data_IF_069012381720
#
_entry.id   IF_069012381720
#
_cell.length_a   1.000
_cell.length_b   1.000
_cell.length_c   1.000
_cell.angle_alpha   90.00
_cell.angle_beta   90.00
_cell.angle_gamma   90.00
#
_symmetry.space_group_name_H-M   'P 1'
#
loop_
_entity.id
_entity.type
_entity.pdbx_description
1 polymer ?
#
# COMPACT_ATOMS: atom_id res chain seq x y z
N UNK A 1 14.07 49.88 72.15
CA UNK A 1 15.35 49.55 72.94
C UNK A 1 16.03 48.96 71.89
N UNK A 2 17.66 49.83 71.44
CA UNK A 2 18.60 49.27 71.01
C UNK A 2 19.08 49.36 69.53
N UNK A 3 19.45 50.59 68.99
CA UNK A 3 21.08 50.73 68.50
C UNK A 3 20.93 49.98 66.80
N UNK A 4 21.16 50.97 66.21
CA UNK A 4 22.91 51.35 65.52
C UNK A 4 23.94 50.19 65.28
N UNK A 5 24.29 50.46 63.91
CA UNK A 5 24.80 51.30 63.18
C UNK A 5 25.04 51.19 61.99
N UNK A 6 25.06 52.27 60.98
CA UNK A 6 25.52 52.12 59.48
C UNK A 6 27.52 52.17 59.82
N UNK A 7 27.88 51.40 58.33
CA UNK A 7 28.78 52.06 57.34
C UNK A 7 29.63 51.29 56.31
N UNK A 8 28.93 51.65 54.97
CA UNK A 8 30.27 51.73 54.08
C UNK A 8 31.51 51.32 53.90
N UNK A 9 31.41 50.38 52.47
CA UNK A 9 32.43 50.36 51.40
C UNK A 9 33.66 49.93 52.08
N UNK A 10 33.94 48.67 51.10
CA UNK A 10 35.27 48.38 50.27
C UNK A 10 35.44 47.86 49.24
N UNK A 11 35.78 48.40 48.13
CA UNK A 11 35.38 47.25 46.60
C UNK A 11 36.76 46.73 46.55
N UNK A 12 37.39 45.41 46.30
CA UNK A 12 38.47 44.65 45.64
C UNK A 12 38.20 44.17 44.13
N UNK A 13 38.83 44.76 43.39
CA UNK A 13 38.37 44.56 41.75
C UNK A 13 38.94 43.13 41.40
N UNK A 14 39.73 42.19 42.10
CA UNK A 14 40.74 41.25 41.58
C UNK A 14 39.84 39.93 41.29
N UNK A 15 38.46 39.57 41.80
CA UNK A 15 37.98 38.36 41.77
C UNK A 15 36.76 38.38 40.42
N UNK A 16 37.07 39.08 39.45
CA UNK A 16 35.86 39.54 38.37
C UNK A 16 36.63 39.18 37.27
N UNK A 17 37.79 39.03 37.17
CA UNK A 17 38.78 38.73 35.87
C UNK A 17 39.64 37.25 36.08
N UNK A 18 38.96 36.44 36.50
CA UNK A 18 39.43 34.94 36.28
C UNK A 18 38.26 34.23 36.31
N UNK A 19 37.08 34.32 36.75
CA UNK A 19 35.62 33.85 36.64
C UNK A 19 34.88 33.82 35.31
N UNK A 20 35.03 34.62 34.49
CA UNK A 20 35.04 35.09 32.81
C UNK A 20 35.81 34.25 31.65
N UNK A 21 36.91 34.10 32.14
CA UNK A 21 37.82 33.48 31.19
C UNK A 21 37.49 31.90 31.00
N UNK A 22 37.08 31.31 32.38
CA UNK A 22 36.30 29.79 32.64
C UNK A 22 35.30 29.56 32.31
N UNK A 23 34.43 30.61 32.04
CA UNK A 23 32.52 30.56 31.62
C UNK A 23 32.77 31.42 30.20
N UNK A 24 34.00 30.99 29.64
CA UNK A 24 34.03 31.65 28.11
C UNK A 24 34.79 30.25 28.01
N UNK A 25 35.53 29.85 28.14
CA UNK A 25 36.37 28.34 27.62
C UNK A 25 35.05 27.26 27.58
N UNK A 26 34.29 26.73 29.02
CA UNK A 26 33.51 26.14 29.01
C UNK A 26 32.24 26.55 27.54
N UNK A 27 32.02 27.91 27.77
CA UNK A 27 30.84 27.88 26.48
C UNK A 27 31.01 28.04 24.89
N UNK A 28 32.46 28.07 24.97
CA UNK A 28 32.71 27.51 23.17
C UNK A 28 32.93 26.13 23.41
N UNK A 29 32.73 25.05 24.34
CA UNK A 29 33.68 24.31 24.54
C UNK A 29 31.84 23.19 24.30
N UNK A 30 31.39 23.88 25.17
CA UNK A 30 29.63 23.06 24.94
C UNK A 30 28.94 23.44 23.49
N UNK A 31 29.15 24.84 22.97
CA UNK A 31 28.48 25.04 21.77
C UNK A 31 29.45 24.50 20.38
N UNK A 32 30.47 24.12 20.30
CA UNK A 32 31.35 23.64 19.32
C UNK A 32 30.95 21.89 19.85
N UNK A 33 30.85 21.22 20.70
CA UNK A 33 30.00 20.27 20.35
C UNK A 33 28.41 20.04 20.40
N UNK A 34 27.68 21.07 20.79
CA UNK A 34 25.98 20.91 20.15
C UNK A 34 26.37 21.18 19.15
N UNK A 35 27.08 22.21 18.27
CA UNK A 35 26.76 22.37 16.71
C UNK A 35 27.45 21.25 16.23
N UNK A 36 28.02 20.29 16.47
CA UNK A 36 28.65 18.69 15.88
C UNK A 36 28.15 17.89 16.40
N UNK A 37 27.72 17.80 17.37
CA UNK A 37 26.30 16.87 17.96
C UNK A 37 25.00 17.58 16.77
N UNK A 38 24.66 18.38 16.80
CA UNK A 38 23.35 18.80 15.42
C UNK A 38 24.00 18.63 14.00
N UNK A 39 25.15 18.56 13.93
CA UNK A 39 25.56 17.96 12.14
C UNK A 39 25.68 16.90 12.08
N UNK A 40 25.67 16.01 13.55
CA UNK A 40 26.11 14.22 13.00
C UNK A 40 24.78 13.97 13.41
N UNK A 41 23.67 13.98 14.29
CA UNK A 41 22.26 13.94 14.71
C UNK A 41 21.33 14.42 13.72
N UNK A 42 21.07 15.53 13.22
CA UNK A 42 20.23 15.73 12.25
C UNK A 42 20.48 15.23 10.30
N UNK A 43 19.77 14.97 9.92
CA UNK A 43 19.62 14.00 8.09
C UNK A 43 20.56 15.97 7.99
N UNK A 44 20.76 15.52 7.00
CA UNK A 44 21.75 16.55 6.39
C UNK A 44 21.28 17.52 5.24
N UNK A 45 19.52 17.58 5.63
CA UNK A 45 18.29 18.36 5.03
C UNK A 45 17.30 18.48 6.27
N UNK A 46 16.38 19.66 6.49
CA UNK A 46 15.42 19.01 6.61
C UNK A 46 14.16 18.32 5.65
N UNK A 47 13.61 17.74 6.85
CA UNK A 47 12.47 17.17 6.34
C UNK A 47 11.46 17.51 5.05
N UNK A 48 11.34 18.93 4.91
CA UNK A 48 10.80 19.17 3.71
C UNK A 48 11.87 19.57 2.02
N UNK A 49 13.07 19.17 2.49
CA UNK A 49 13.73 19.34 1.59
C UNK A 49 14.26 17.87 0.91
N UNK A 50 14.08 16.74 2.23
CA UNK A 50 14.12 15.61 1.73
C UNK A 50 12.51 14.99 0.83
N UNK A 51 11.57 15.79 1.31
CA UNK A 51 10.03 15.24 0.45
C UNK A 51 10.38 15.87 -0.74
N UNK A 52 10.88 16.87 -1.37
CA UNK A 52 11.11 17.84 -2.38
C UNK A 52 12.33 16.75 -3.27
N UNK A 53 12.99 16.69 -3.09
CA UNK A 53 14.40 15.57 -3.45
C UNK A 53 13.27 14.34 -3.69
N UNK A 54 12.83 13.33 -3.29
CA UNK A 54 11.51 12.27 -3.67
C UNK A 54 11.11 12.83 -4.66
N UNK A 55 9.95 13.76 -4.69
CA UNK A 55 8.63 14.16 -5.63
C UNK A 55 9.48 14.38 -6.52
N UNK A 56 10.72 15.31 -7.20
CA UNK A 56 12.11 15.60 -7.86
C UNK A 56 12.07 14.30 -8.27
N UNK A 57 12.58 13.30 -7.64
CA UNK A 57 13.28 12.06 -8.34
C UNK A 57 12.19 11.28 -8.79
N UNK A 58 10.95 11.34 -8.55
CA UNK A 58 9.55 10.41 -8.68
C UNK A 58 9.30 11.03 -10.29
N UNK A 59 9.21 12.47 -9.86
CA UNK A 59 8.97 13.32 -11.48
C UNK A 59 9.64 12.69 -12.75
N UNK A 60 11.08 12.85 -12.41
CA UNK A 60 12.10 12.82 -13.23
C UNK A 60 12.36 11.44 -13.49
N UNK A 61 11.90 10.28 -13.31
CA UNK A 61 11.84 8.94 -13.41
C UNK A 61 10.50 8.63 -13.84
N UNK A 62 9.34 9.33 -13.29
CA UNK A 62 8.22 9.10 -14.40
C UNK A 62 8.21 8.92 -15.83
N UNK A 63 9.12 9.61 -16.22
CA UNK A 63 9.12 10.28 -17.61
C UNK A 63 9.82 9.17 -18.31
N UNK A 64 10.18 7.39 -17.81
CA UNK A 64 10.97 6.70 -18.29
C UNK A 64 9.18 5.44 -18.66
N UNK A 65 8.61 5.86 -17.98
CA UNK A 65 6.98 4.92 -18.28
C UNK A 65 5.90 5.56 -18.86
N UNK A 66 6.18 6.03 -19.97
CA UNK A 66 4.77 7.34 -20.36
C UNK A 66 4.00 6.05 -20.69
N UNK A 67 2.38 7.07 -20.64
CA UNK A 67 1.59 6.26 -20.96
C UNK A 67 1.56 5.73 -22.79
N UNK A 68 1.49 6.03 -23.31
CA UNK A 68 2.02 5.71 -24.81
C UNK A 68 2.81 4.45 -25.13
N UNK A 69 3.57 4.05 -24.46
CA UNK A 69 4.48 3.11 -24.06
C UNK A 69 3.35 2.04 -23.64
N UNK A 70 2.66 2.02 -23.74
CA UNK A 70 1.56 0.76 -22.75
C UNK A 70 0.71 0.96 -24.08
N UNK A 71 0.05 1.97 -24.92
CA UNK A 71 -1.05 2.21 -25.53
C UNK A 71 -0.52 1.78 -27.08
N UNK A 72 0.26 2.24 -27.24
CA UNK A 72 1.13 1.63 -28.63
C UNK A 72 1.64 0.36 -28.52
N UNK A 73 1.76 -0.40 -27.59
CA UNK A 73 2.23 -1.68 -27.59
C UNK A 73 1.36 -2.84 -28.19
N UNK A 74 2.02 -3.43 -29.29
CA UNK A 74 0.98 -4.39 -30.00
C UNK A 74 0.78 -5.95 -29.07
N UNK A 75 1.86 -6.30 -28.30
CA UNK A 75 1.80 -7.26 -27.06
C UNK A 75 0.12 -6.71 -26.14
N UNK A 76 0.44 -5.36 -26.00
CA UNK A 76 -0.71 -4.88 -24.67
C UNK A 76 -2.26 -5.25 -25.21
N UNK A 77 -2.21 -4.61 -26.82
CA UNK A 77 -3.55 -4.36 -27.72
C UNK A 77 -3.74 -5.80 -27.87
N UNK A 78 -3.05 -6.87 -27.89
CA UNK A 78 -3.53 -7.85 -28.46
C UNK A 78 -3.85 -8.84 -26.86
N UNK A 79 -3.47 -8.51 -25.75
CA UNK A 79 -3.86 -8.09 -24.30
C UNK A 79 -5.02 -8.10 -24.04
N UNK A 80 -5.20 -6.73 -24.18
CA UNK A 80 -6.89 -6.49 -24.17
C UNK A 80 -7.67 -6.60 -24.89
N UNK A 81 -7.44 -7.27 -25.93
CA UNK A 81 -8.53 -7.77 -26.47
C UNK A 81 -8.72 -9.05 -26.13
N UNK A 82 -7.96 -9.64 -25.54
CA UNK A 82 -8.21 -11.33 -24.74
C UNK A 82 -9.11 -10.32 -24.22
N UNK A 83 -8.91 -9.45 -23.38
CA UNK A 83 -9.76 -9.11 -21.86
C UNK A 83 -11.23 -8.99 -22.26
N UNK A 84 -11.65 -8.69 -23.28
CA UNK A 84 -12.22 -7.76 -23.93
C UNK A 84 -13.26 -9.10 -23.94
N UNK A 85 -13.14 -9.88 -24.66
CA UNK A 85 -13.42 -11.39 -25.18
C UNK A 85 -14.19 -12.04 -24.11
N UNK A 86 -13.76 -11.45 -23.01
CA UNK A 86 -14.15 -12.25 -21.26
C UNK A 86 -15.26 -12.05 -21.20
N UNK A 87 -15.98 -13.50 -20.68
CA UNK A 87 -17.82 -13.38 -20.41
C UNK A 87 -18.07 -11.93 -18.88
N UNK A 88 -17.00 -12.23 -18.05
CA UNK A 88 -16.99 -11.33 -17.27
C UNK A 88 -15.59 -10.52 -16.49
N UNK A 89 -16.09 -9.46 -15.81
CA UNK A 89 -14.91 -8.66 -15.71
C UNK A 89 -13.33 -9.34 -15.27
N UNK A 90 -12.50 -8.86 -15.50
CA UNK A 90 -11.42 -9.90 -15.75
C UNK A 90 -10.99 -9.46 -14.02
N UNK A 91 -10.02 -10.27 -13.46
CA UNK A 91 -9.43 -9.92 -12.74
C UNK A 91 -7.92 -9.90 -12.82
N UNK A 92 -7.05 -8.85 -12.83
CA UNK A 92 -6.22 -8.34 -13.43
C UNK A 92 -5.05 -8.44 -12.01
N UNK A 93 -4.30 -9.05 -11.99
CA UNK A 93 -2.64 -8.97 -10.94
C UNK A 93 -1.40 -8.54 -11.74
N UNK A 94 -0.92 -8.07 -10.74
CA UNK A 94 0.27 -7.29 -10.66
C UNK A 94 1.15 -7.46 -10.69
N UNK A 95 2.44 -8.43 -11.25
CA UNK A 95 3.47 -9.07 -10.47
C UNK A 95 5.44 -8.85 -11.36
N UNK A 96 6.12 -9.20 -10.38
CA UNK A 96 7.33 -9.32 -10.66
C UNK A 96 7.67 -10.54 -10.27
N UNK A 97 9.19 -11.06 -10.75
CA UNK A 97 9.93 -12.23 -10.88
C UNK A 97 10.14 -11.96 -9.27
N UNK A 98 9.94 -12.20 -8.37
CA UNK A 98 10.27 -11.24 -6.96
C UNK A 98 9.42 -12.12 -6.46
N UNK A 99 7.63 -12.19 -7.25
CA UNK A 99 6.34 -12.86 -5.88
C UNK A 99 5.77 -13.71 -6.95
N UNK A 100 6.70 -14.49 -7.88
CA UNK A 100 6.56 -15.35 -8.57
C UNK A 100 5.51 -16.77 -7.82
N UNK A 101 6.37 -16.99 -6.80
CA UNK A 101 5.78 -18.40 -6.10
C UNK A 101 4.87 -17.56 -5.34
N UNK A 102 4.48 -16.53 -4.62
CA UNK A 102 3.39 -16.25 -4.32
C UNK A 102 2.30 -16.20 -4.84
N UNK A 103 2.25 -15.25 -6.27
CA UNK A 103 1.52 -15.46 -7.40
C UNK A 103 1.01 -17.17 -7.71
N UNK A 104 1.58 -17.83 -7.56
CA UNK A 104 1.45 -19.01 -8.21
C UNK A 104 0.48 -20.03 -6.46
N UNK A 105 0.92 -19.14 -5.60
CA UNK A 105 0.42 -19.75 -4.47
C UNK A 105 -1.28 -19.53 -4.85
N UNK A 106 -1.53 -18.10 -4.93
CA UNK A 106 -2.56 -16.72 -5.48
C UNK A 106 -3.90 -18.08 -6.37
N UNK A 107 -2.93 -18.81 -7.40
CA UNK A 107 -3.89 -19.33 -8.50
C UNK A 107 -4.03 -20.52 -8.14
N UNK A 108 -3.50 -20.95 -6.71
CA UNK A 108 -3.59 -22.95 -6.67
C UNK A 108 -5.22 -22.14 -5.61
N UNK A 109 -5.25 -20.84 -4.97
CA UNK A 109 -6.19 -20.61 -4.15
C UNK A 109 -7.67 -20.06 -5.03
N UNK A 110 -7.29 -19.56 -6.23
CA UNK A 110 -8.58 -19.75 -7.11
C UNK A 110 -9.06 -20.80 -7.20
N UNK A 111 -7.95 -21.81 -8.01
CA UNK A 111 -8.51 -23.07 -8.93
C UNK A 111 -9.46 -23.64 -7.92
N UNK A 112 -9.48 -23.53 -6.92
CA UNK A 112 -10.95 -24.39 -6.09
C UNK A 112 -12.43 -23.59 -6.24
N UNK A 113 -12.42 -22.00 -6.65
CA UNK A 113 -13.57 -21.54 -6.76
C UNK A 113 -14.24 -21.07 -8.19
N UNK A 114 -14.99 -22.32 -8.47
CA UNK A 114 -15.83 -22.07 -9.59
C UNK A 114 -15.74 -20.77 -10.25
N UNK A 115 -15.42 -20.49 -11.43
CA UNK A 115 -15.42 -19.20 -12.01
C UNK A 115 -14.40 -17.91 -12.24
N UNK A 116 -13.75 -18.17 -10.83
CA UNK A 116 -12.60 -17.32 -10.53
C UNK A 116 -11.50 -17.68 -11.25
N UNK A 117 -10.87 -18.54 -11.28
CA UNK A 117 -9.53 -18.62 -12.18
C UNK A 117 -9.92 -17.98 -13.65
N UNK A 118 -10.86 -18.83 -14.11
CA UNK A 118 -11.12 -18.23 -15.56
C UNK A 118 -11.30 -16.44 -15.80
N UNK A 119 -11.39 -15.70 -14.56
CA UNK A 119 -11.22 -14.56 -14.76
C UNK A 119 -9.97 -14.32 -14.52
N UNK A 120 -8.98 -14.65 -14.13
CA UNK A 120 -7.92 -14.21 -14.07
C UNK A 120 -6.99 -13.63 -15.19
N UNK A 121 -6.56 -12.40 -14.96
CA UNK A 121 -4.97 -12.29 -16.02
C UNK A 121 -4.52 -11.35 -15.37
N UNK A 122 -2.99 -11.46 -16.18
CA UNK A 122 -1.82 -11.07 -15.19
C UNK A 122 -1.09 -9.79 -16.58
N UNK A 123 -0.57 -9.20 -15.50
CA UNK A 123 0.65 -8.31 -16.03
C UNK A 123 1.52 -8.02 -15.24
N UNK A 124 2.81 -8.70 -16.13
CA UNK A 124 3.91 -9.09 -15.13
C UNK A 124 4.94 -7.59 -15.62
N UNK A 125 6.25 -7.08 -15.25
CA UNK A 125 6.36 -5.91 -15.20
C UNK A 125 8.17 -6.25 -15.28
N UNK A 126 8.12 -7.42 -15.72
CA UNK A 126 9.46 -8.15 -16.25
C UNK A 126 9.28 -9.63 -16.84
N UNK A 127 9.89 -9.88 -17.88
CA UNK A 127 9.89 -10.97 -19.01
C UNK A 127 10.40 -12.29 -18.36
N UNK A 128 11.00 -12.23 -17.26
CA UNK A 128 11.34 -13.48 -16.58
C UNK A 128 9.99 -14.16 -16.01
N UNK A 129 9.19 -12.96 -15.30
CA UNK A 129 7.99 -13.36 -14.84
C UNK A 129 6.92 -14.16 -15.64
N UNK A 130 6.68 -13.38 -16.35
CA UNK A 130 5.40 -14.25 -17.44
C UNK A 130 5.77 -15.24 -18.11
N UNK A 131 7.10 -15.35 -18.77
CA UNK A 131 7.53 -16.42 -18.81
C UNK A 131 7.67 -18.08 -18.39
N UNK A 132 7.58 -17.19 -16.69
CA UNK A 132 7.92 -18.18 -15.57
C UNK A 132 6.24 -18.65 -15.60
N UNK A 133 4.85 -17.49 -15.19
CA UNK A 133 3.75 -18.53 -15.05
C UNK A 133 3.13 -18.87 -16.49
N UNK A 134 4.01 -18.39 -17.77
CA UNK A 134 3.08 -18.84 -18.90
C UNK A 134 3.87 -20.23 -18.92
N UNK A 135 4.73 -20.81 -18.69
CA UNK A 135 5.19 -22.23 -18.46
C UNK A 135 4.50 -23.00 -17.62
N UNK A 136 3.80 -22.65 -16.44
CA UNK A 136 3.08 -23.06 -15.38
C UNK A 136 1.53 -23.20 -15.69
N UNK A 137 1.05 -22.08 -15.90
CA UNK A 137 -0.45 -21.78 -16.18
C UNK A 137 -0.66 -20.80 -17.87
N UNK A 138 -0.57 -21.57 -18.79
CA UNK A 138 -0.80 -21.12 -19.93
C UNK A 138 -1.66 -20.39 -20.39
N UNK A 139 -3.16 -21.04 -19.87
CA UNK A 139 -4.42 -20.66 -20.16
C UNK A 139 -4.77 -19.07 -19.29
N UNK A 140 -3.48 -18.70 -18.78
CA UNK A 140 -4.38 -17.43 -18.11
C UNK A 140 -3.58 -16.28 -18.94
N UNK A 141 -4.09 -14.79 -19.91
CA UNK A 141 -3.73 -14.28 -20.34
C UNK A 141 -3.08 -13.27 -19.35
N UNK A 142 -1.90 -13.17 -19.92
CA UNK A 142 -0.25 -12.91 -19.28
C UNK A 142 -0.06 -11.62 -20.48
N UNK A 143 0.25 -10.31 -19.92
CA UNK A 143 1.88 -9.78 -20.77
C UNK A 143 2.59 -9.00 -19.42
N UNK A 144 3.96 -8.88 -20.50
CA UNK A 144 4.62 -8.16 -20.32
C UNK A 144 4.66 -6.48 -20.11
N UNK A 145 4.60 -5.41 -19.23
CA UNK A 145 5.06 -3.80 -19.31
C UNK A 145 6.09 -3.40 -17.93
N UNK A 146 7.03 -3.85 -18.93
CA UNK A 146 8.29 -3.87 -18.95
C UNK A 146 9.07 -3.14 -17.96
N UNK A 147 9.32 -3.00 -16.42
CA UNK A 147 9.84 -2.40 -15.55
C UNK A 147 11.19 -2.49 -15.37
N UNK A 148 12.20 -3.02 -16.02
CA UNK A 148 13.32 -3.63 -15.67
C UNK A 148 14.52 -2.14 -16.03
N UNK A 149 13.90 -1.74 -17.32
CA UNK A 149 14.86 -0.21 -18.03
C UNK A 149 14.83 0.57 -16.31
N UNK A 150 13.46 0.93 -15.93
CA UNK A 150 13.38 2.28 -14.99
C UNK A 150 14.35 1.39 -13.73
N UNK A 151 14.15 0.15 -13.41
CA UNK A 151 15.58 0.09 -12.07
C UNK A 151 16.68 -0.06 -12.46
N UNK A 152 17.12 -0.66 -13.88
CA UNK A 152 18.63 -0.41 -14.03
C UNK A 152 18.94 1.13 -14.30
N UNK A 153 18.02 1.69 -14.76
CA UNK A 153 18.54 3.71 -15.09
C UNK A 153 18.23 4.51 -13.40
N UNK A 154 17.92 3.98 -12.49
CA UNK A 154 17.55 4.59 -11.40
C UNK A 154 18.81 3.91 -10.08
N UNK A 155 19.57 5.25 -9.73
CA UNK A 155 20.99 4.83 -9.33
C UNK A 155 20.71 4.25 -7.92
N UNK A 156 21.84 3.10 -7.68
CA UNK A 156 21.73 1.87 -6.57
C UNK A 156 21.70 2.60 -5.22
N UNK A 157 22.50 3.71 -5.30
CA UNK A 157 23.08 4.72 -4.06
C UNK A 157 22.00 6.09 -3.80
N UNK A 158 20.59 6.19 -4.92
CA UNK A 158 19.60 7.09 -4.73
C UNK A 158 19.04 7.02 -3.60
N UNK A 159 19.43 8.20 -2.60
CA UNK A 159 17.87 8.49 -1.11
C UNK A 159 16.64 8.00 -1.61
N UNK A 160 16.46 6.95 -1.02
CA UNK A 160 14.89 6.88 -0.69
C UNK A 160 14.88 5.85 -1.99
N UNK A 161 15.81 5.41 -2.52
CA UNK A 161 15.44 4.85 -4.16
C UNK A 161 14.30 3.59 -3.38
N UNK A 162 14.04 2.65 -2.59
CA UNK A 162 12.93 1.92 -2.36
C UNK A 162 11.57 2.79 -2.58
N UNK A 163 11.30 3.57 -1.75
CA UNK A 163 10.26 4.29 -1.77
C UNK A 163 9.78 5.22 -3.33
N UNK A 164 11.29 5.26 -3.95
CA UNK A 164 11.06 6.26 -5.62
C UNK A 164 10.16 4.85 -6.65
N UNK A 165 11.11 3.92 -6.56
CA UNK A 165 10.77 2.72 -7.09
C UNK A 165 9.42 2.18 -7.08
N UNK A 166 8.88 2.02 -5.75
CA UNK A 166 7.83 1.80 -4.91
C UNK A 166 6.60 2.72 -5.68
N UNK A 167 7.10 3.71 -5.60
CA UNK A 167 5.88 5.25 -5.92
C UNK A 167 6.12 4.93 -7.75
N UNK A 168 6.45 5.10 -8.72
CA UNK A 168 6.84 4.36 -9.87
C UNK A 168 6.24 3.29 -10.10
N UNK A 169 6.28 2.10 -9.70
CA UNK A 169 5.65 0.74 -9.98
C UNK A 169 3.83 1.38 -9.86
N UNK A 170 3.33 2.12 -8.83
CA UNK A 170 2.33 2.38 -8.47
C UNK A 170 1.87 3.46 -9.63
N UNK A 171 2.52 4.63 -10.14
CA UNK A 171 2.27 5.25 -11.37
C UNK A 171 2.12 4.14 -12.86
N UNK A 172 2.69 2.86 -12.73
CA UNK A 172 2.83 2.04 -13.96
C UNK A 172 1.76 1.37 -13.81
N UNK A 173 0.89 1.39 -12.27
CA UNK A 173 0.12 0.64 -12.52
C UNK A 173 -1.59 1.13 -12.48
N UNK A 174 -1.20 2.35 -12.28
CA UNK A 174 -2.38 3.32 -12.73
C UNK A 174 -2.31 3.80 -13.95
N UNK A 175 -1.22 3.87 -14.82
CA UNK A 175 -1.16 4.00 -16.26
C UNK A 175 -1.70 3.06 -17.59
N UNK A 176 -1.74 1.77 -16.45
CA UNK A 176 -2.00 0.76 -17.21
C UNK A 176 -3.59 0.87 -16.98
N UNK A 177 -3.97 0.92 -15.64
CA UNK A 177 -5.39 1.06 -15.30
C UNK A 177 -6.23 2.02 -16.59
N UNK A 178 -5.47 3.79 -16.63
CA UNK A 178 -5.65 4.36 -17.53
C UNK A 178 -6.18 3.46 -19.16
N UNK A 179 -4.62 2.83 -19.51
CA UNK A 179 -5.00 2.32 -21.08
C UNK A 179 -6.14 0.88 -20.95
N UNK A 180 -6.51 0.23 -20.18
CA UNK A 180 -7.59 -0.24 -20.36
C UNK A 180 -8.76 0.35 -19.99
N UNK A 181 -8.96 1.02 -19.23
CA UNK A 181 -10.58 2.03 -18.94
C UNK A 181 -10.61 2.86 -20.15
N UNK A 182 -9.41 3.51 -21.34
CA UNK A 182 -10.14 3.78 -22.24
C UNK A 182 -10.51 3.20 -23.55
N UNK A 183 -10.34 1.97 -23.32
CA UNK A 183 -10.93 1.33 -24.07
C UNK A 183 -12.10 0.26 -23.91
N UNK A 184 -12.84 0.85 -23.20
CA UNK A 184 -14.21 0.88 -22.40
C UNK A 184 -13.70 -0.78 -21.18
N UNK A 185 -12.68 -1.31 -21.04
CA UNK A 185 -12.98 -2.45 -20.26
C UNK A 185 -13.29 -2.30 -18.78
N UNK A 186 -14.20 -3.39 -18.07
CA UNK A 186 -14.45 -3.24 -16.80
C UNK A 186 -13.60 -4.36 -16.32
N UNK A 187 -13.22 -3.96 -14.95
CA UNK A 187 -11.71 -5.20 -14.69
C UNK A 187 -11.37 -5.03 -12.71
N UNK A 188 -11.36 -5.96 -12.54
CA UNK A 188 -10.84 -5.77 -11.16
C UNK A 188 -9.47 -5.21 -11.14
N UNK A 189 -8.34 -4.68 -10.16
CA UNK A 189 -7.17 -4.79 -10.51
C UNK A 189 -7.32 -5.13 -8.43
N UNK A 190 -6.64 -6.36 -8.56
CA UNK A 190 -6.60 -7.15 -7.55
C UNK A 190 -4.85 -7.42 -7.20
N UNK A 191 -4.61 -8.56 -5.98
CA UNK A 191 -3.21 -8.52 -5.53
C UNK A 191 -3.00 -9.94 -5.55
N UNK A 192 -1.84 -10.38 -5.69
CA UNK A 192 -1.71 -11.89 -5.75
C UNK A 192 -1.24 -11.62 -4.27
N UNK A 193 -1.09 -11.14 -3.10
CA UNK A 193 -1.37 -11.95 -1.94
C UNK A 193 -2.15 -11.80 -1.06
N UNK A 194 -3.33 -11.79 -1.74
CA UNK A 194 -4.43 -11.77 -1.51
C UNK A 194 -5.04 -13.55 -0.96
N UNK A 195 -5.70 -13.86 0.16
CA UNK A 195 -6.44 -15.06 0.28
C UNK A 195 -7.95 -14.81 0.48
N UNK A 196 -8.59 -16.02 -0.69
CA UNK A 196 -9.20 -16.12 -0.92
C UNK A 196 -10.00 -17.03 -0.05
N UNK A 197 -11.12 -16.78 0.91
CA UNK A 197 -11.89 -17.91 1.78
C UNK A 197 -13.78 -18.09 1.33
N UNK A 198 -13.58 -18.04 0.48
CA UNK A 198 -14.71 -18.14 -0.52
C UNK A 198 -14.98 -17.47 -1.53
N UNK A 199 -16.12 -17.85 -2.56
CA UNK A 199 -15.72 -17.64 -3.67
C UNK A 199 -16.25 -16.48 -4.31
N UNK A 200 -15.71 -15.28 -4.36
CA UNK A 200 -15.87 -13.99 -5.10
C UNK A 200 -16.40 -13.92 -6.61
N UNK A 201 -16.31 -14.79 -6.88
CA UNK A 201 -17.14 -15.05 -8.50
C UNK A 201 -18.34 -14.90 -8.39
N UNK A 202 -18.68 -15.77 -7.36
CA UNK A 202 -20.44 -15.64 -7.17
C UNK A 202 -21.23 -14.70 -6.82
N UNK A 203 -20.55 -14.05 -6.24
CA UNK A 203 -21.18 -12.81 -5.43
C UNK A 203 -22.25 -11.80 -6.24
N UNK A 204 -22.10 -11.84 -7.10
CA UNK A 204 -22.59 -10.47 -8.71
C UNK A 204 -22.26 -9.13 -8.06
N UNK A 205 -20.99 -8.47 -7.43
CA UNK A 205 -20.68 -7.70 -6.84
C UNK A 205 -20.58 -6.20 -7.48
N UNK A 206 -20.50 -6.60 -9.46
CA UNK A 206 -20.78 -5.20 -10.35
C UNK A 206 -21.95 -5.27 -10.11
N UNK A 207 -22.85 -6.05 -10.32
CA UNK A 207 -24.42 -6.01 -10.31
C UNK A 207 -25.01 -5.09 -9.25
N UNK A 208 -24.54 -6.08 -7.82
CA UNK A 208 -25.23 -5.04 -6.93
C UNK A 208 -24.90 -3.42 -6.82
N UNK A 209 -23.79 -2.88 -7.36
CA UNK A 209 -23.62 -1.14 -7.37
C UNK A 209 -23.51 -0.99 -9.00
N UNK A 210 -24.37 -0.83 -9.74
CA UNK A 210 -24.86 -0.64 -10.99
C UNK A 210 -24.40 0.53 -11.25
N UNK A 211 -24.51 1.68 -10.61
CA UNK A 211 -24.43 2.93 -10.52
C UNK A 211 -22.82 3.52 -10.45
N UNK A 212 -22.06 2.33 -9.37
CA UNK A 212 -20.65 2.90 -8.93
C UNK A 212 -19.82 2.87 -10.09
N UNK A 213 -18.91 3.89 -10.49
CA UNK A 213 -17.80 3.69 -11.69
C UNK A 213 -16.54 3.36 -11.15
N UNK A 214 -16.26 2.94 -9.80
CA UNK A 214 -15.43 2.10 -9.00
C UNK A 214 -15.77 2.01 -8.00
N UNK A 215 -15.06 0.37 -7.12
CA UNK A 215 -15.45 0.00 -5.91
C UNK A 215 -14.20 -0.35 -5.29
N UNK A 216 -14.18 -0.06 -4.03
CA UNK A 216 -12.88 -0.24 -3.30
C UNK A 216 -12.84 -1.23 -1.73
N UNK A 217 -11.50 -1.92 -2.34
CA UNK A 217 -11.47 -2.31 -0.14
C UNK A 217 -11.39 -1.23 0.81
N UNK A 218 -11.38 -1.58 1.93
CA UNK A 218 -11.17 -0.28 2.98
C UNK A 218 -9.79 -0.32 4.03
N UNK A 219 -9.23 0.78 4.06
CA UNK A 219 -8.62 0.22 5.81
C UNK A 219 -9.46 0.47 6.69
N UNK A 220 -9.16 -0.41 7.61
CA UNK A 220 -9.03 0.04 8.91
C UNK A 220 -9.81 -1.53 9.85
N UNK A 221 -10.32 -1.10 11.01
CA UNK A 221 -10.39 -2.29 11.87
C UNK A 221 -11.58 -1.38 12.70
N UNK A 222 -12.71 -1.38 12.49
CA UNK A 222 -13.93 -0.79 13.71
C UNK A 222 -13.73 -1.32 14.55
N UNK A 223 -13.12 -2.38 14.95
CA UNK A 223 -12.88 -2.83 17.18
C UNK A 223 -12.12 -1.60 17.37
N UNK A 224 -11.35 -1.11 16.66
CA UNK A 224 -9.89 -0.05 17.13
C UNK A 224 -10.29 1.49 16.96
N UNK A 225 -10.14 1.92 17.93
CA UNK A 225 -11.06 3.68 17.67
C UNK A 225 -10.28 4.77 17.33
N UNK A 226 -8.81 4.28 17.02
CA UNK A 226 -8.04 4.69 16.24
C UNK A 226 -8.15 4.41 14.07
N UNK A 227 -8.70 3.73 14.12
CA UNK A 227 -9.85 4.00 12.47
C UNK A 227 -10.68 4.38 12.61
N UNK A 228 -11.46 5.24 13.19
CA UNK A 228 -12.68 6.18 13.59
C UNK A 228 -12.64 7.15 12.63
N UNK A 229 -11.62 7.53 12.37
CA UNK A 229 -11.43 9.00 11.48
C UNK A 229 -10.45 8.55 10.16
N UNK A 230 -10.49 7.23 10.19
CA UNK A 230 -9.89 6.28 8.86
C UNK A 230 -11.16 5.59 8.21
N UNK A 231 -12.42 5.93 8.42
CA UNK A 231 -13.50 5.29 7.82
C UNK A 231 -13.90 5.59 6.68
N UNK A 232 -13.75 4.91 5.64
CA UNK A 232 -14.07 5.29 4.09
C UNK A 232 -12.53 5.36 3.53
N UNK A 233 -11.37 5.00 4.22
CA UNK A 233 -10.06 5.34 3.52
C UNK A 233 -10.18 4.22 2.93
N UNK A 234 -9.42 4.46 1.67
CA UNK A 234 -9.15 3.24 0.63
C UNK A 234 -7.73 2.62 0.70
N UNK A 235 -7.90 1.22 0.59
CA UNK A 235 -6.48 0.59 1.08
C UNK A 235 -5.71 0.44 -0.21
N UNK A 236 -6.13 0.05 -1.62
CA UNK A 236 -5.80 0.43 -2.58
C UNK A 236 -5.51 -0.97 -3.27
N UNK A 237 -5.61 -2.17 -2.21
CA UNK A 237 -4.91 -3.28 -3.05
C UNK A 237 -5.83 -4.10 -3.91
N UNK A 238 -7.21 -3.46 -3.81
CA UNK A 238 -8.49 -4.59 -4.78
C UNK A 238 -9.48 -3.36 -5.14
N UNK A 239 -9.36 -3.05 -6.12
CA UNK A 239 -10.62 -2.52 -6.77
C UNK A 239 -11.15 -2.59 -7.52
N UNK A 240 -12.86 -2.57 -8.05
CA UNK A 240 -13.04 -2.74 -9.64
C UNK A 240 -12.55 -1.25 -10.11
N UNK A 241 -12.26 -1.16 -11.58
CA UNK A 241 -12.90 -0.04 -12.54
C UNK A 241 -14.00 0.06 -13.58
N UNK A 242 -14.70 0.42 -13.74
CA UNK A 242 -15.36 0.63 -14.78
C UNK A 242 -14.86 1.47 -15.76
N UNK A 243 -15.08 0.96 -17.29
CA UNK A 243 -14.54 1.25 -18.47
C UNK A 243 -14.99 2.50 -18.91
N UNK A 244 -14.15 3.60 -18.50
CA UNK A 244 -15.65 5.20 -18.96
C UNK A 244 -14.28 6.34 -19.17
N UNK A 245 -14.90 7.27 -19.52
CA UNK A 245 -13.94 8.44 -19.32
C UNK A 245 -13.77 9.33 -18.36
N UNK A 246 -14.56 8.98 -17.45
CA UNK A 246 -14.68 9.19 -15.96
C UNK A 246 -13.55 8.73 -15.23
N UNK A 247 -13.47 7.50 -15.22
CA UNK A 247 -12.10 6.76 -14.84
C UNK A 247 -10.65 6.80 -15.26
N UNK A 248 -10.80 7.16 -16.57
CA UNK A 248 -10.08 7.95 -17.12
C UNK A 248 -9.07 9.08 -16.35
N UNK A 249 -9.86 9.88 -16.78
CA UNK A 249 -9.81 11.19 -15.75
C UNK A 249 -9.33 11.40 -14.26
N UNK A 250 -10.02 9.95 -13.74
CA UNK A 250 -9.68 9.79 -12.22
C UNK A 250 -8.42 9.08 -11.59
N UNK A 251 -7.64 7.97 -12.62
CA UNK A 251 -6.48 7.54 -13.01
C UNK A 251 -5.68 8.39 -13.20
N UNK A 252 -5.67 9.80 -14.47
CA UNK A 252 -4.79 10.37 -14.87
C UNK A 252 -4.50 11.90 -13.54
N UNK A 253 -6.00 11.85 -12.93
CA UNK A 253 -5.20 13.07 -11.62
C UNK A 253 -4.69 11.89 -10.91
N UNK A 254 -5.04 10.87 -10.56
CA UNK A 254 -3.95 10.12 -9.45
C UNK A 254 -1.94 9.88 -9.74
N UNK A 255 -2.07 9.67 -11.45
CA UNK A 255 -1.11 9.70 -11.66
C UNK A 255 -0.30 11.05 -11.63
N UNK A 256 -1.02 12.20 -12.03
CA UNK A 256 -0.49 13.97 -11.67
C UNK A 256 -0.02 13.46 -10.52
N UNK A 257 -1.04 13.32 -9.14
CA UNK A 257 -1.00 13.67 -7.90
C UNK A 257 0.24 13.02 -7.37
N UNK A 258 0.77 11.62 -7.60
CA UNK A 258 1.65 10.93 -7.69
C UNK A 258 3.27 11.69 -7.88
N UNK A 259 3.17 12.35 -8.94
CA UNK A 259 4.12 13.29 -9.65
C UNK A 259 4.76 14.65 -8.34
N UNK A 260 3.75 15.11 -7.63
CA UNK A 260 3.72 16.48 -7.27
C UNK A 260 3.55 16.05 -5.33
N UNK A 261 2.98 14.84 -4.84
CA UNK A 261 2.82 14.20 -3.19
C UNK A 261 3.69 13.62 -3.09
N UNK A 262 4.76 12.87 -2.39
CA UNK A 262 5.27 11.77 -1.30
C UNK A 262 3.70 11.33 -0.60
N UNK A 263 3.07 10.39 -1.34
CA UNK A 263 1.61 9.97 -0.78
C UNK A 263 1.42 8.65 -1.76
N UNK A 264 1.22 7.77 -1.01
CA UNK A 264 0.59 6.27 -1.87
C UNK A 264 -0.47 6.69 -2.92
N UNK A 265 -0.74 5.56 -3.79
CA UNK A 265 -2.08 5.98 -4.87
C UNK A 265 -3.46 6.21 -3.81
N UNK A 266 -3.38 4.94 -2.85
CA UNK A 266 -4.35 4.47 -2.23
C UNK A 266 -5.06 5.91 -1.01
N UNK A 267 -3.98 6.69 -0.80
CA UNK A 267 -4.57 8.33 0.04
C UNK A 267 -5.11 9.00 -1.56
N UNK A 268 -4.37 8.72 -2.39
CA UNK A 268 -5.23 9.77 -3.51
C UNK A 268 -6.34 9.50 -3.93
N UNK A 269 -6.48 8.50 -4.16
CA UNK A 269 -7.49 7.60 -4.35
C UNK A 269 -8.95 8.03 -3.48
N UNK A 270 -8.29 8.28 -2.32
CA UNK A 270 -9.09 8.33 -0.73
C UNK A 270 -9.93 9.92 -1.21
N UNK A 271 -8.63 10.76 -1.57
CA UNK A 271 -8.66 12.09 -1.71
C UNK A 271 -9.94 12.45 -2.80
N UNK A 272 -9.50 11.84 -3.83
CA UNK A 272 -10.23 11.69 -5.17
C UNK A 272 -11.72 11.16 -5.03
N UNK A 273 -12.12 10.28 -4.38
CA UNK A 273 -13.09 9.79 -3.79
C UNK A 273 -13.89 10.21 -3.35
N UNK A 274 -13.62 11.57 -2.63
CA UNK A 274 -14.78 12.71 -1.95
C UNK A 274 -15.11 13.61 -3.05
N UNK A 275 -15.01 13.47 -4.31
CA UNK A 275 -15.78 14.34 -5.22
C UNK A 275 -16.89 13.23 -5.99
N UNK A 276 -18.22 13.61 -5.72
CA UNK A 276 -18.67 12.82 -5.87
C UNK A 276 -19.01 12.51 -7.66
N UNK A 277 -18.90 13.57 -8.31
CA UNK A 277 -18.67 12.65 -9.84
C UNK A 277 -17.95 11.63 -10.24
N UNK A 278 -16.73 10.80 -9.34
CA UNK A 278 -16.46 9.69 -9.37
C UNK A 278 -17.18 8.53 -8.76
N UNK A 279 -18.03 8.76 -8.33
CA UNK A 279 -19.40 7.28 -7.87
C UNK A 279 -18.16 6.41 -7.08
N UNK A 280 -17.28 6.63 -6.64
CA UNK A 280 -16.80 5.41 -5.47
C UNK A 280 -17.85 4.81 -4.36
N UNK A 281 -17.63 3.33 -4.20
CA UNK A 281 -18.24 2.94 -3.41
C UNK A 281 -17.21 1.68 -2.40
N UNK A 282 -17.26 2.07 -1.23
CA UNK A 282 -16.17 1.63 -0.43
C UNK A 282 -17.29 -0.17 -0.12
N UNK A 283 -15.69 -0.96 -0.43
CA UNK A 283 -16.86 -2.54 -0.04
C UNK A 283 -16.74 -2.73 1.22
N UNK A 284 -17.76 -3.47 1.81
CA UNK A 284 -17.59 -4.27 3.18
C UNK A 284 -16.63 -5.26 4.01
N UNK A 285 -16.60 -4.76 4.57
CA UNK A 285 -14.96 -5.30 5.40
C UNK A 285 -14.88 -6.91 5.08
N UNK A 286 -16.11 -6.94 5.05
CA UNK A 286 -16.72 -8.79 5.03
C UNK A 286 -16.73 -9.21 3.64
N UNK A 287 -16.76 -8.79 2.82
CA UNK A 287 -16.14 -8.65 1.47
C UNK A 287 -14.87 -8.73 1.00
N UNK A 288 -14.42 -7.58 1.50
CA UNK A 288 -12.88 -7.44 1.01
C UNK A 288 -12.24 -6.82 2.27
N UNK A 289 -10.85 -6.86 2.68
CA UNK A 289 -10.08 -6.72 4.10
C UNK A 289 -8.95 -6.22 3.53
N UNK A 290 -8.10 -5.38 3.99
CA UNK A 290 -6.32 -5.61 4.30
C UNK A 290 -6.07 -5.95 5.22
N UNK A 291 -4.95 -6.28 5.49
CA UNK A 291 -4.41 -6.83 6.81
C UNK A 291 -4.73 -6.49 7.71
N UNK A 292 -5.59 -5.65 8.42
CA UNK A 292 -6.03 -5.06 9.53
C UNK A 292 -6.96 -6.39 9.62
N UNK A 293 -7.67 -7.07 8.80
CA UNK A 293 -8.31 -8.36 9.17
C UNK A 293 -7.64 -9.29 10.47
N UNK A 294 -6.34 -9.38 10.21
CA UNK A 294 -5.48 -9.81 11.39
C UNK A 294 -5.42 -9.52 12.95
N UNK A 295 -6.16 -8.07 13.29
CA UNK A 295 -6.55 -7.57 14.14
C UNK A 295 -7.25 -7.50 14.90
N UNK A 296 -7.60 -8.11 15.75
CA UNK A 296 -8.88 -8.09 17.07
C UNK A 296 -9.81 -9.29 16.66
N UNK A 297 -10.87 -9.50 16.74
CA UNK A 297 -11.78 -10.20 16.31
C UNK A 297 -12.05 -10.84 14.96
N UNK A 298 -11.69 -11.79 14.50
CA UNK A 298 -11.90 -12.21 12.86
C UNK A 298 -12.96 -12.58 12.93
N UNK A 299 -14.32 -12.23 13.24
CA UNK A 299 -15.78 -12.86 12.97
C UNK A 299 -16.45 -11.26 12.23
N UNK A 300 -17.19 -11.32 11.35
CA UNK A 300 -17.03 -12.09 10.38
C UNK A 300 -15.21 -12.48 9.56
N UNK A 301 -15.15 -13.47 8.89
CA UNK A 301 -14.19 -13.77 8.14
C UNK A 301 -14.58 -13.17 6.92
N UNK A 302 -13.49 -12.02 6.32
CA UNK A 302 -14.14 -11.62 4.77
C UNK A 302 -13.33 -12.41 4.02
N UNK A 303 -13.97 -11.85 2.51
CA UNK A 303 -14.31 -13.11 1.49
C UNK A 303 -12.85 -13.43 0.69
N UNK A 304 -12.14 -11.82 0.91
CA UNK A 304 -10.82 -12.09 0.48
C UNK A 304 -10.24 -10.83 1.47
N UNK A 305 -8.88 -11.02 1.50
CA UNK A 305 -8.05 -10.81 2.36
C UNK A 305 -6.69 -11.13 2.16
N UNK A 306 -6.23 -9.32 2.16
CA UNK A 306 -4.86 -8.85 1.34
C UNK A 306 -3.86 -9.41 2.85
N UNK A 307 -2.54 -10.07 2.92
CA UNK A 307 -1.94 -10.79 3.79
C UNK A 307 -0.82 -9.56 3.59
N UNK A 308 -0.76 -8.22 3.74
CA UNK A 308 0.21 -7.30 3.90
C UNK A 308 0.91 -7.14 5.49
N UNK A 309 1.81 -7.55 5.67
CA UNK A 309 2.46 -7.70 7.28
C UNK A 309 3.86 -7.29 7.06
N UNK A 310 4.48 -6.42 7.89
CA UNK A 310 5.53 -6.22 7.84
C UNK A 310 6.34 -7.40 9.11
N UNK A 311 7.19 -8.44 8.03
CA UNK A 311 7.51 -9.30 8.57
C UNK A 311 9.06 -9.73 8.18
N UNK A 312 10.39 -9.89 8.94
CA UNK A 312 11.44 -10.34 8.38
C UNK A 312 11.70 -11.60 7.64
N UNK A 313 10.46 -12.76 7.93
CA UNK A 313 10.72 -13.32 6.64
C UNK A 313 9.76 -13.55 5.11
N UNK A 314 10.44 -13.88 4.26
CA UNK A 314 9.71 -14.28 3.23
C UNK A 314 8.34 -14.78 3.45
N UNK A 315 7.92 -13.79 2.36
CA UNK A 315 6.12 -14.05 1.90
C UNK A 315 5.69 -15.65 2.15
N UNK A 316 6.37 -16.48 1.24
CA UNK A 316 6.06 -17.94 1.05
C UNK A 316 6.02 -18.71 2.55
N UNK A 317 7.38 -18.14 3.24
CA UNK A 317 7.38 -18.43 4.22
C UNK A 317 6.34 -18.16 5.70
N UNK A 318 6.31 -17.29 5.35
CA UNK A 318 5.26 -16.95 6.13
C UNK A 318 3.75 -17.45 6.17
N UNK A 319 3.54 -17.77 4.37
CA UNK A 319 2.00 -18.72 3.77
C UNK A 319 2.50 -19.86 4.83
N UNK A 320 3.33 -20.82 4.54
CA UNK A 320 3.40 -22.11 5.48
C UNK A 320 3.62 -21.96 6.55
N UNK A 321 4.17 -21.07 7.53
CA UNK A 321 4.05 -21.01 9.22
C UNK A 321 2.86 -20.78 9.44
N UNK A 322 1.55 -20.52 8.72
CA UNK A 322 0.23 -19.80 9.46
C UNK A 322 -0.80 -21.37 8.05
N UNK A 323 -0.28 -21.90 7.51
CA UNK A 323 -1.14 -22.84 7.04
C UNK A 323 -1.78 -22.26 5.52
N UNK A 324 -1.51 -21.51 4.95
CA UNK A 324 -1.78 -20.86 3.45
C UNK A 324 -1.02 -21.25 2.21
N UNK A 325 -0.12 -21.96 2.43
CA UNK A 325 0.88 -22.32 0.83
C UNK A 325 -0.06 -23.50 0.43
N UNK A 326 -0.80 -23.11 -0.56
CA UNK A 326 -1.70 -23.70 -1.51
C UNK A 326 -0.42 -24.66 -2.30
N UNK A 327 0.25 -24.83 -2.10
CA UNK A 327 1.56 -24.98 -3.48
C UNK A 327 2.07 -26.60 -2.98
N UNK A 328 1.80 -27.46 -3.51
CA UNK A 328 2.55 -28.96 -3.32
C UNK A 328 4.18 -28.45 -3.30
N UNK A 329 4.88 -29.60 -2.75
CA UNK A 329 6.34 -29.69 -3.41
C UNK A 329 7.07 -30.19 -4.73
N UNK A 330 5.68 -30.59 -5.54
CA UNK A 330 5.64 -30.73 -6.72
C UNK A 330 4.86 -30.04 -8.01
N UNK A 331 4.61 -28.59 -7.31
CA UNK A 331 3.90 -27.70 -8.54
C UNK A 331 2.43 -28.01 -8.56
N UNK A 332 1.78 -29.21 -7.96
CA UNK A 332 0.19 -29.03 -7.57
C UNK A 332 -0.45 -28.68 -6.61
N UNK A 333 -1.52 -27.89 -6.64
CA UNK A 333 -2.20 -27.11 -6.05
C UNK A 333 -2.33 -28.10 -4.71
N UNK A 334 -2.58 -28.37 -3.30
CA UNK A 334 -2.75 -28.75 -2.27
C UNK A 334 -4.31 -28.26 -1.92
N UNK A 335 -5.53 -29.70 -2.49
CA UNK A 335 -6.71 -29.13 -2.23
C UNK A 335 -6.84 -29.19 -0.70
N UNK A 336 -6.39 -30.11 0.27
CA UNK A 336 -6.57 -30.32 1.75
C UNK A 336 -6.56 -28.99 2.83
N UNK A 337 -5.66 -28.00 1.82
CA UNK A 337 -5.39 -26.82 2.70
C UNK A 337 -6.11 -25.81 2.43
N UNK A 338 -7.23 -26.11 1.52
CA UNK A 338 -8.34 -25.37 1.07
C UNK A 338 -9.66 -25.74 1.74
N UNK A 339 -9.77 -26.66 2.15
CA UNK A 339 -10.71 -27.10 2.84
C UNK A 339 -10.82 -26.53 4.38
N UNK A 340 -9.60 -26.10 5.15
CA UNK A 340 -9.53 -25.29 6.43
C UNK A 340 -8.79 -23.96 6.19
N UNK A 341 -9.25 -23.60 4.81
CA UNK A 341 -8.61 -22.02 4.60
C UNK A 341 -8.86 -21.04 5.88
N UNK A 342 -10.54 -21.11 6.00
CA UNK A 342 -11.41 -20.65 7.17
C UNK A 342 -10.78 -20.60 8.27
N UNK A 343 -10.29 -21.92 8.79
CA UNK A 343 -9.66 -22.25 9.89
C UNK A 343 -8.07 -20.98 10.04
N UNK A 344 -7.33 -21.48 9.07
CA UNK A 344 -6.32 -21.50 8.76
C UNK A 344 -5.90 -19.67 9.23
N UNK A 345 -7.14 -18.71 8.12
CA UNK A 345 -7.28 -17.59 8.24
C UNK A 345 -7.41 -17.00 9.96
N UNK A 346 -8.23 -17.61 10.78
CA UNK A 346 -8.53 -17.54 11.53
C UNK A 346 -7.86 -17.83 12.52
N UNK A 347 -6.49 -18.34 12.79
CA UNK A 347 -5.34 -18.53 13.30
C UNK A 347 -4.24 -17.90 12.76
N UNK A 348 -4.05 -17.67 11.62
CA UNK A 348 -2.72 -16.51 10.97
C UNK A 348 -2.79 -15.66 11.74
N UNK A 349 -1.36 -15.27 12.22
CA UNK A 349 -0.72 -13.94 12.54
C UNK A 349 -1.20 -13.82 13.97
N UNK A 350 -0.85 -14.55 14.76
CA UNK A 350 -1.57 -14.38 16.22
C UNK A 350 -0.35 -13.10 16.46
N UNK A 351 0.74 -12.76 16.45
CA UNK A 351 1.60 -12.05 16.81
C UNK A 351 1.19 -10.39 16.57
N UNK A 352 0.09 -10.64 15.84
CA UNK A 352 -0.19 -9.12 15.94
C UNK A 352 -1.89 -9.12 16.32
N UNK A 353 -2.70 -10.35 17.17
CA UNK A 353 -3.82 -10.30 17.59
C UNK A 353 -3.65 -9.55 18.39
N UNK A 354 -4.16 -8.35 18.54
CA UNK A 354 -3.96 -7.32 19.35
C UNK A 354 -5.79 -7.50 20.37
N UNK A 355 -6.17 -7.36 21.60
CA UNK A 355 -7.06 -7.57 22.27
C UNK A 355 -7.77 -5.93 21.83
N UNK A 356 -9.01 -5.83 21.07
CA UNK A 356 -9.80 -4.75 21.47
C UNK A 356 -9.46 -3.49 22.63
N UNK A 357 -9.59 -2.75 22.51
CA UNK A 357 -9.52 -1.95 23.95
C UNK A 357 -10.88 -1.87 24.44
N UNK A 358 -11.69 -1.95 25.83
CA UNK A 358 -12.93 -2.23 26.14
C UNK A 358 -13.29 -0.80 25.74
N UNK A 359 -14.46 -1.42 25.31
CA UNK A 359 -15.52 -0.21 24.19
C UNK A 359 -15.97 0.66 25.13
N UNK A 360 -15.24 2.16 24.66
CA UNK A 360 -15.95 3.50 25.42
C UNK A 360 -17.12 3.68 25.49
N UNK A 361 -17.76 3.57 26.66
CA UNK A 361 -18.78 4.22 26.92
C UNK A 361 -18.96 5.93 26.44
N UNK A 362 -19.64 5.37 25.08
CA UNK A 362 -19.58 7.01 24.75
C UNK A 362 -19.69 8.05 25.45
N UNK A 363 -19.25 9.29 25.62
CA UNK A 363 -18.97 10.31 26.78
C UNK A 363 -20.65 11.31 26.16
N UNK A 364 -21.16 10.42 24.55
CA UNK A 364 -22.37 11.21 24.29
C UNK A 364 -23.24 10.66 24.60
N UNK A 365 -23.35 9.07 24.83
CA UNK A 365 -24.82 8.44 25.48
C UNK A 365 -25.40 9.38 27.11
N UNK A 366 -24.57 10.15 27.40
CA UNK A 366 -24.59 10.87 28.44
C UNK A 366 -25.35 12.26 28.68
N UNK A 367 -25.36 12.81 27.27
CA UNK A 367 -25.44 14.00 26.90
C UNK A 367 -27.14 13.86 25.88
N UNK A 368 -27.73 12.90 26.08
CA UNK A 368 -29.54 12.32 26.07
C UNK A 368 -30.26 12.26 27.11
N UNK A 369 -30.07 12.57 28.42
CA UNK A 369 -31.08 12.84 29.67
C UNK A 369 -30.35 14.21 30.03
N UNK A 370 -30.61 15.17 29.56
CA UNK A 370 -31.01 16.50 30.18
C UNK A 370 -31.75 17.41 29.62
#
# INVERSE_FOLDING_TARGET
MGRKSEHYYSSNPFWYLWRNKWLLIVGIWCSVNLILDYLFVTPNFPRWARQKRLIRNVDKYSHLIPLESIENSTAFSVFAKRLEAMNEPPYIIFFDKTNIDVTKNHICNLKVMPGALERLAAVAFDQEAEEALNRHDPSIPTVTVDFTHVRAVVPSDLENKKYVTYQLILMLRARIVIALAKRGLNFWAMQQDSIWTSNFAMMDIENTYPDAHLLFDTVGNDQFPIYENMKNWICGSTFYVKGNHVNVEFFQQVVNLMRFRQSPDSSIMTYLCGLNRFKCVTLPKALISNSNFFMGNRSPISVVIQVDHESPLPKMELFRKWNLDFTSKKTKCDMKVLDDIRESVTLALPEVRQVPPPAKTSYYSQLKLR
#
